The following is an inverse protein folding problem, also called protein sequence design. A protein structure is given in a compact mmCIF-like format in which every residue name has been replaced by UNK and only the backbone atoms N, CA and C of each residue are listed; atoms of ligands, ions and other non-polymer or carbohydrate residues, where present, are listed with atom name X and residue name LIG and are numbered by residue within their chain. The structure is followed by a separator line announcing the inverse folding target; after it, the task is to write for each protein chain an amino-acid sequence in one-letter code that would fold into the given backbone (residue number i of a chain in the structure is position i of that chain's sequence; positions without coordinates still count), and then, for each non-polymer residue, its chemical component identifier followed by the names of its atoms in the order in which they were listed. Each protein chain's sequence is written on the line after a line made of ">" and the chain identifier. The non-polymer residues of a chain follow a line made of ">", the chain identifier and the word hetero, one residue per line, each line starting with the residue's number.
data_IF_277586921383
#
_entry.id   IF_277586921383
#
_cell.length_a   1.000
_cell.length_b   1.000
_cell.length_c   1.000
_cell.angle_alpha   90.00
_cell.angle_beta   90.00
_cell.angle_gamma   90.00
#
_symmetry.space_group_name_H-M   'P 1'
#
loop_
_entity.id
_entity.type
_entity.pdbx_description
1 polymer ?
#
# COMPACT_ATOMS: atom_id res chain seq x y z
N UNK A 1 -31.20 -11.91 -13.92
CA UNK A 1 -29.92 -11.12 -13.04
C UNK A 1 -28.61 -11.23 -13.70
N UNK A 2 -28.47 -10.18 -14.68
CA UNK A 2 -26.84 -10.48 -15.40
C UNK A 2 -25.87 -10.09 -14.08
N UNK A 3 -24.64 -10.63 -14.97
CA UNK A 3 -23.64 -10.53 -14.05
C UNK A 3 -22.99 -9.15 -13.52
N UNK A 4 -23.36 -7.92 -14.04
CA UNK A 4 -22.81 -6.23 -13.85
C UNK A 4 -24.23 -6.23 -13.03
N UNK A 5 -25.21 -6.76 -12.72
CA UNK A 5 -26.13 -5.82 -10.92
C UNK A 5 -25.07 -6.99 -10.26
N UNK A 6 -24.14 -7.98 -10.41
CA UNK A 6 -23.75 -8.62 -9.48
C UNK A 6 -22.88 -8.04 -8.87
N UNK A 7 -22.13 -7.60 -9.62
CA UNK A 7 -20.32 -6.89 -9.72
C UNK A 7 -20.65 -5.98 -9.32
N UNK A 8 -21.56 -4.86 -9.37
CA UNK A 8 -22.46 -3.55 -8.95
C UNK A 8 -22.60 -3.81 -7.41
N UNK A 9 -23.10 -4.74 -7.16
CA UNK A 9 -23.90 -5.07 -5.80
C UNK A 9 -22.17 -5.27 -5.07
N UNK A 10 -21.71 -6.19 -5.13
CA UNK A 10 -20.55 -6.63 -4.63
C UNK A 10 -19.42 -5.77 -4.47
N UNK A 11 -19.25 -4.82 -5.72
CA UNK A 11 -18.41 -3.42 -5.69
C UNK A 11 -18.97 -2.59 -4.50
N UNK A 12 -20.25 -2.52 -3.88
CA UNK A 12 -20.87 -1.53 -2.76
C UNK A 12 -20.45 -2.20 -1.72
N UNK A 13 -20.46 -3.79 -1.36
CA UNK A 13 -20.32 -4.45 -0.02
C UNK A 13 -19.08 -4.70 -0.14
N UNK A 14 -18.22 -5.04 -0.85
CA UNK A 14 -16.72 -5.39 -0.18
C UNK A 14 -15.60 -4.03 -0.38
N UNK A 15 -16.08 -2.92 -1.50
CA UNK A 15 -15.03 -1.95 -1.33
C UNK A 15 -15.29 -0.90 0.11
N UNK A 16 -16.36 -0.88 1.02
CA UNK A 16 -17.13 -0.55 2.20
C UNK A 16 -15.85 -1.06 3.51
N UNK A 17 -15.48 -2.71 3.06
CA UNK A 17 -15.11 -3.44 3.78
C UNK A 17 -13.22 -3.45 3.51
N UNK A 18 -13.09 -3.55 2.19
CA UNK A 18 -11.35 -3.36 2.50
C UNK A 18 -10.95 -1.73 2.62
N UNK A 19 -11.92 -1.11 2.24
CA UNK A 19 -11.22 0.63 2.61
C UNK A 19 -11.10 0.68 4.32
N UNK A 20 -12.36 0.24 4.89
CA UNK A 20 -12.42 0.30 6.65
C UNK A 20 -11.66 -0.44 7.23
N UNK A 21 -11.19 -1.57 6.93
CA UNK A 21 -9.58 -2.40 7.33
C UNK A 21 -8.53 -1.68 6.51
N UNK A 22 -7.93 -1.21 5.68
CA UNK A 22 -7.15 -0.28 6.07
C UNK A 22 -7.20 0.94 6.89
N UNK A 23 -8.17 1.03 7.14
CA UNK A 23 -8.24 2.30 7.89
C UNK A 23 -8.41 1.97 9.52
N UNK A 24 -8.54 0.83 9.84
CA UNK A 24 -8.00 -0.03 11.09
C UNK A 24 -6.33 -0.68 11.05
N UNK A 25 -5.75 -0.50 9.94
CA UNK A 25 -3.79 -1.05 10.10
C UNK A 25 -3.57 0.00 10.87
N UNK A 26 -2.47 -0.46 11.63
CA UNK A 26 -1.64 0.46 12.33
C UNK A 26 -1.08 1.19 11.34
N UNK A 27 -0.61 2.68 11.51
CA UNK A 27 -0.31 3.45 10.99
C UNK A 27 0.64 3.30 10.24
N UNK A 28 1.64 2.71 10.82
CA UNK A 28 3.19 2.36 9.78
C UNK A 28 2.54 1.31 8.41
N UNK A 29 1.71 1.13 9.12
CA UNK A 29 1.16 -0.36 7.96
C UNK A 29 0.64 0.55 6.42
N UNK A 30 -0.47 1.22 7.27
CA UNK A 30 -0.84 2.64 5.96
C UNK A 30 -0.09 3.22 5.44
N UNK A 31 1.16 3.70 6.47
CA UNK A 31 2.04 4.65 5.54
C UNK A 31 2.84 3.59 4.36
N UNK A 32 3.17 2.21 4.84
CA UNK A 32 3.42 0.96 3.34
C UNK A 32 2.71 1.08 2.54
N UNK A 33 1.40 1.30 2.61
CA UNK A 33 0.01 1.16 1.78
C UNK A 33 -0.33 2.59 0.71
N UNK A 34 0.26 3.51 1.36
CA UNK A 34 0.46 5.01 0.69
C UNK A 34 2.30 5.18 -0.23
N UNK A 35 3.31 4.42 0.35
CA UNK A 35 4.33 4.03 -0.54
C UNK A 35 3.93 2.73 -1.63
N UNK A 36 3.18 2.10 -1.33
CA UNK A 36 2.78 1.39 -2.66
C UNK A 36 1.90 2.13 -3.64
N UNK A 37 1.06 3.04 -2.65
CA UNK A 37 0.43 3.70 -4.10
C UNK A 37 1.07 4.96 -4.91
N UNK A 38 1.90 5.95 -4.33
CA UNK A 38 2.60 6.23 -4.88
C UNK A 38 3.23 5.56 -5.69
N UNK A 39 3.90 4.64 -5.27
CA UNK A 39 5.29 3.72 -6.50
C UNK A 39 4.58 3.12 -7.93
N UNK A 40 3.50 2.38 -7.43
CA UNK A 40 2.09 2.38 -8.73
C UNK A 40 2.01 3.06 -9.39
N UNK A 41 0.98 4.61 -9.28
CA UNK A 41 0.50 5.10 -9.14
C UNK A 41 0.80 5.57 -11.41
N UNK A 42 2.08 5.69 -11.36
CA UNK A 42 2.50 6.55 -12.09
C UNK A 42 3.48 5.04 -13.05
N UNK A 43 3.45 3.97 -12.58
CA UNK A 43 4.56 2.67 -13.29
C UNK A 43 3.18 2.01 -14.24
N UNK A 44 4.08 1.77 -15.52
CA UNK A 44 3.49 0.81 -16.49
C UNK A 44 3.97 -0.59 -15.98
N UNK A 45 4.82 -0.67 -14.78
CA UNK A 45 5.29 -1.76 -14.43
C UNK A 45 4.14 -1.99 -12.63
N UNK A 46 3.56 -2.91 -13.30
CA UNK A 46 2.66 -3.68 -11.55
C UNK A 46 3.88 -4.26 -10.81
N UNK A 47 4.97 -4.41 -10.25
CA UNK A 47 5.91 -4.61 -9.54
C UNK A 47 7.27 -3.93 -9.54
N UNK A 48 7.70 -3.95 -8.24
CA UNK A 48 8.98 -3.27 -7.82
C UNK A 48 9.33 -4.16 -6.68
N UNK A 49 10.44 -3.87 -5.70
CA UNK A 49 11.42 -4.19 -5.11
C UNK A 49 11.03 -4.01 -3.63
N UNK A 50 11.54 -4.73 -2.61
CA UNK A 50 11.05 -4.68 -1.09
C UNK A 50 11.83 -3.28 -0.90
N UNK A 51 12.89 -3.28 -1.04
CA UNK A 51 13.99 -2.52 -0.81
C UNK A 51 13.87 -0.98 -2.01
N UNK A 52 13.41 -1.01 -3.20
CA UNK A 52 12.41 0.34 -4.32
C UNK A 52 11.28 1.31 -3.09
N UNK A 53 11.06 -0.24 -2.59
CA UNK A 53 9.68 0.63 -1.86
C UNK A 53 9.98 0.68 -0.21
N UNK A 54 11.04 0.16 -0.08
CA UNK A 54 11.28 0.44 1.62
C UNK A 54 12.14 2.30 1.40
N UNK A 55 12.72 2.79 0.18
CA UNK A 55 13.43 3.86 0.49
C UNK A 55 12.25 4.76 0.15
N UNK A 56 10.78 4.54 -0.49
CA UNK A 56 9.98 4.96 -0.70
C UNK A 56 9.24 5.95 0.81
N UNK A 57 8.75 4.67 1.36
CA UNK A 57 8.75 4.79 2.58
C UNK A 57 9.45 5.74 3.70
N UNK A 58 10.29 5.48 3.90
CA UNK A 58 11.77 6.60 4.21
C UNK A 58 11.64 8.21 4.20
N UNK A 59 11.22 8.10 2.41
CA UNK A 59 10.47 9.49 2.12
C UNK A 59 9.38 9.97 2.63
N UNK A 60 8.39 9.05 2.83
CA UNK A 60 7.24 9.62 3.44
C UNK A 60 7.50 9.86 4.86
N UNK A 61 8.69 9.01 5.64
CA UNK A 61 8.75 8.99 7.04
C UNK A 61 9.06 10.37 7.30
N UNK A 62 10.03 10.82 6.73
CA UNK A 62 10.81 11.94 6.70
C UNK A 62 10.07 12.83 5.83
N UNK A 63 9.02 12.97 4.80
CA UNK A 63 8.14 14.57 4.34
C UNK A 63 7.06 14.20 5.84
N UNK A 64 6.80 13.78 6.48
CA UNK A 64 5.59 13.63 7.23
C UNK A 64 6.59 13.88 9.18
N UNK A 65 7.66 14.01 8.87
CA UNK A 65 8.36 13.81 10.32
C UNK A 65 8.27 12.78 11.36
N UNK A 66 7.19 11.56 10.26
CA UNK A 66 7.17 10.44 11.58
C UNK A 66 8.58 9.10 11.26
N UNK A 67 9.21 9.09 12.38
CA UNK A 67 10.53 8.41 12.63
C UNK A 67 9.64 6.86 11.89
N UNK A 68 11.39 6.23 11.00
CA UNK A 68 11.32 5.49 10.44
C UNK A 68 11.34 4.14 10.86
N UNK A 69 10.74 3.05 10.86
CA UNK A 69 11.38 1.59 11.66
C UNK A 69 12.81 0.77 10.55
N UNK A 70 13.26 0.00 11.52
CA UNK A 70 14.08 -0.34 10.61
C UNK A 70 13.82 -1.21 9.72
N UNK A 71 15.04 -2.12 8.58
CA UNK A 71 14.51 -2.93 7.08
C UNK A 71 13.90 -4.02 7.52
N UNK A 72 14.17 -4.74 8.92
CA UNK A 72 14.10 -5.59 9.61
C UNK A 72 12.29 -5.95 10.02
N UNK A 73 11.99 -4.74 10.34
CA UNK A 73 10.64 -4.29 10.93
C UNK A 73 9.62 -4.37 9.80
N UNK A 74 10.33 -3.37 9.24
CA UNK A 74 9.35 -2.83 7.81
C UNK A 74 8.97 -3.84 6.58
N UNK A 75 10.16 -4.98 6.69
CA UNK A 75 10.10 -6.27 5.91
C UNK A 75 8.80 -7.00 6.67
N UNK A 76 8.72 -7.02 8.14
CA UNK A 76 7.69 -7.62 8.88
C UNK A 76 6.56 -7.12 8.43
N UNK A 77 6.55 -5.72 8.82
CA UNK A 77 5.24 -4.86 8.25
C UNK A 77 4.06 -5.37 6.45
N UNK A 78 5.32 -5.05 5.52
CA UNK A 78 4.97 -6.08 4.11
C UNK A 78 4.76 -7.58 4.78
N UNK A 79 4.99 -8.14 5.24
CA UNK A 79 4.83 -10.12 5.50
C UNK A 79 3.49 -9.74 5.38
N UNK A 80 2.99 -9.04 7.09
CA UNK A 80 1.88 -8.83 7.77
C UNK A 80 0.52 -8.43 6.32
N UNK A 81 1.08 -7.50 5.49
CA UNK A 81 0.40 -7.04 4.41
C UNK A 81 -0.23 -7.67 3.49
N UNK A 82 0.90 -8.72 3.02
CA UNK A 82 0.98 -9.59 2.64
C UNK A 82 0.31 -11.20 2.85
N UNK A 83 0.08 -11.22 4.23
CA UNK A 83 -1.18 -12.50 4.40
C UNK A 83 -2.10 -12.16 4.55
N UNK A 84 -2.33 -10.42 5.02
CA UNK A 84 -4.05 -10.06 4.67
C UNK A 84 -4.58 -9.61 3.20
N UNK A 85 -3.41 -10.21 2.36
CA UNK A 85 -3.87 -9.90 0.56
C UNK A 85 -3.64 -8.67 0.38
N UNK A 86 -3.15 -7.29 1.01
CA UNK A 86 -2.68 -6.34 0.40
C UNK A 86 -1.75 -6.18 -0.67
N UNK A 87 -1.21 -6.60 -0.67
CA UNK A 87 0.09 -7.47 -1.83
C UNK A 87 0.47 -8.62 -1.54
N UNK A 88 1.40 -8.55 -2.38
CA UNK A 88 2.41 -9.74 -2.69
C UNK A 88 3.64 -10.32 -2.84
N UNK A 89 4.55 -11.04 -1.55
CA UNK A 89 5.51 -11.07 -2.03
C UNK A 89 6.87 -12.62 -2.79
N UNK A 90 7.24 -11.64 -3.52
CA UNK A 90 8.47 -13.08 -4.19
C UNK A 90 9.07 -13.67 -3.30
N UNK A 91 9.91 -14.75 -4.07
CA UNK A 91 11.07 -14.64 -3.09
C UNK A 91 11.97 -14.56 -3.25
N UNK A 92 13.43 -14.69 -3.05
CA UNK A 92 14.13 -13.96 -2.77
C UNK A 92 15.37 -14.27 -1.57
N UNK A 93 16.71 -14.86 -1.85
CA UNK A 93 17.27 -14.65 -0.41
C UNK A 93 18.31 -13.70 -0.39
N UNK A 94 17.95 -12.77 -0.50
CA UNK A 94 17.98 -11.45 0.01
C UNK A 94 16.58 -10.32 0.05
N UNK A 95 16.51 -10.05 1.13
CA UNK A 95 14.76 -9.28 1.14
C UNK A 95 14.43 -8.58 0.42
N UNK A 96 15.87 -7.48 0.41
CA UNK A 96 15.75 -6.13 -0.64
C UNK A 96 15.29 -6.20 -1.55
N UNK A 97 15.71 -7.24 -2.59
CA UNK A 97 15.30 -8.11 -3.98
C UNK A 97 13.52 -9.05 -3.97
N UNK A 98 12.96 -9.02 -2.78
CA UNK A 98 11.76 -9.70 -2.88
C UNK A 98 10.98 -8.68 -3.84
N UNK A 99 10.56 -9.22 -4.86
CA UNK A 99 9.66 -8.60 -5.97
C UNK A 99 8.06 -8.20 -5.10
N UNK A 100 7.71 -7.15 -4.80
CA UNK A 100 6.61 -6.75 -4.44
C UNK A 100 5.50 -6.46 -5.54
N UNK A 101 4.24 -6.95 -5.58
CA UNK A 101 2.92 -6.58 -6.36
C UNK A 101 2.00 -6.61 -5.61
N UNK A 102 0.92 -4.99 -5.68
CA UNK A 102 -0.15 -4.72 -5.30
C UNK A 102 -1.11 -5.94 -5.71
N UNK A 103 -1.76 -6.22 -4.58
CA UNK A 103 -3.28 -7.07 -4.84
C UNK A 103 -4.25 -6.45 -4.52
N UNK A 104 -4.54 -5.71 -4.06
CA UNK A 104 -5.41 -4.52 -4.19
C UNK A 104 -5.55 -3.38 -5.33
N UNK A 105 -7.39 -2.43 -5.35
CA UNK A 105 -6.73 -1.53 -6.15
C UNK A 105 -6.17 -0.09 -5.37
N UNK A 106 -5.52 0.57 -6.62
CA UNK A 106 -4.98 1.59 -6.03
C UNK A 106 -5.71 2.80 -5.40
N UNK A 107 -6.77 3.00 -6.16
CA UNK A 107 -8.25 3.45 -5.80
C UNK A 107 -9.07 3.16 -4.31
N UNK A 108 -9.10 1.93 -4.03
CA UNK A 108 -9.28 1.51 -2.58
C UNK A 108 -8.49 2.11 -1.17
N UNK A 109 -7.08 2.43 -1.49
CA UNK A 109 -6.10 2.87 -1.09
C UNK A 109 -5.94 4.63 -0.67
N UNK A 110 -6.53 4.95 -2.29
CA UNK A 110 -6.92 6.59 -2.41
C UNK A 110 -7.43 7.00 -1.50
N UNK A 111 -8.82 6.35 -1.73
CA UNK A 111 -9.97 6.36 -1.19
C UNK A 111 -10.28 6.60 0.31
N UNK A 112 -9.64 5.50 0.67
CA UNK A 112 -9.38 5.14 2.33
C UNK A 112 -8.64 6.23 2.73
N UNK A 113 -7.90 7.12 2.47
CA UNK A 113 -6.91 8.17 2.85
C UNK A 113 -7.35 9.32 2.56
N UNK A 114 -8.54 9.63 2.24
CA UNK A 114 -9.05 11.00 1.54
C UNK A 114 -10.27 11.19 2.66
N UNK A 115 -9.25 13.01 2.87
CA UNK A 115 -10.08 13.68 4.39
C UNK A 115 -9.04 13.48 5.67
N UNK A 116 -8.11 12.62 5.51
CA UNK A 116 -6.83 12.61 6.40
C UNK A 116 -5.51 13.75 6.07
N UNK A 117 -5.11 14.77 6.03
CA UNK A 117 -4.46 15.38 5.75
C UNK A 117 -2.86 14.85 5.78
N UNK A 118 -2.99 14.27 6.82
CA UNK A 118 -1.65 13.92 7.35
C UNK A 118 -1.26 12.52 6.00
N UNK A 119 -2.31 11.03 5.55
CA UNK A 119 -2.33 10.88 4.57
C UNK A 119 -2.47 11.31 3.11
N UNK A 120 -3.27 11.95 2.82
CA UNK A 120 -2.73 13.22 1.67
C UNK A 120 -1.95 13.50 1.32
N UNK A 121 -0.88 14.33 2.09
CA UNK A 121 0.49 14.37 2.39
C UNK A 121 1.60 13.41 2.08
N UNK A 122 1.38 12.21 2.55
CA UNK A 122 1.90 10.83 2.34
C UNK A 122 1.18 10.41 0.75
N UNK A 123 0.43 10.61 0.04
CA UNK A 123 0.18 10.08 -1.01
C UNK A 123 0.45 11.63 -1.92
N UNK A 124 0.92 12.84 -1.79
CA UNK A 124 1.32 13.46 -2.82
C UNK A 124 2.53 13.50 -3.32
N UNK A 125 3.65 12.68 -2.41
CA UNK A 125 5.30 12.57 -2.90
C UNK A 125 5.36 12.34 -4.61
N UNK A 126 6.79 13.13 -5.24
CA UNK A 126 6.42 12.93 -6.33
C UNK A 126 7.58 12.17 -6.72
N UNK A 127 7.57 11.51 -7.62
CA UNK A 127 8.77 10.81 -7.84
C UNK A 127 9.98 11.49 -8.71
N UNK A 128 10.78 11.42 -8.20
CA UNK A 128 11.88 12.06 -8.76
C UNK A 128 12.50 11.19 -10.34
#
# INVERSE_FOLDING_TARGET
>A
VTFDHMDIALSKVFKPAVVNNILCLPQHQQMVLCALANTFQHSRKKATTLGELNKSYIEICRSTQVPAVGMLEFSNMCMILSDQGYLKLGQSKEDKLRRVTLQIDISDITFAFKGSRFFEKCLEQPKF
#
